data_IF_245477217861
#
_entry.id   IF_245477217861
#
_cell.length_a   1.000
_cell.length_b   1.000
_cell.length_c   1.000
_cell.angle_alpha   90.00
_cell.angle_beta   90.00
_cell.angle_gamma   90.00
#
_symmetry.space_group_name_H-M   'P 1'
#
loop_
_entity.id
_entity.type
_entity.pdbx_description
1 polymer ?
#
# COMPACT_ATOMS: atom_id res chain seq x y z
N UNK A 1 7.76 -15.23 11.27
CA UNK A 1 7.05 -15.24 10.02
C UNK A 1 5.69 -15.95 10.10
N UNK A 2 4.97 -16.23 11.23
CA UNK A 2 3.41 -16.20 11.51
C UNK A 2 3.05 -14.84 11.96
N UNK A 3 3.60 -13.73 11.91
CA UNK A 3 3.07 -12.68 12.59
C UNK A 3 2.66 -11.81 11.34
N UNK A 4 3.49 -12.33 10.59
CA UNK A 4 3.55 -11.36 9.29
C UNK A 4 2.20 -11.55 8.01
N UNK A 5 2.12 -12.97 8.29
CA UNK A 5 1.39 -13.77 7.46
C UNK A 5 -0.57 -13.27 7.95
N UNK A 6 -0.52 -13.55 9.48
CA UNK A 6 -1.79 -12.93 10.29
C UNK A 6 -1.62 -11.24 9.80
N UNK A 7 -1.12 -10.61 9.24
CA UNK A 7 -0.84 -9.18 8.74
C UNK A 7 -2.16 -9.26 7.05
N UNK A 8 -2.24 -10.07 6.19
CA UNK A 8 -2.66 -10.21 5.58
C UNK A 8 -3.99 -10.64 6.07
N UNK A 9 -4.28 -11.55 6.95
CA UNK A 9 -5.73 -11.70 7.36
C UNK A 9 -6.72 -10.46 7.62
N UNK A 10 -5.69 -9.42 8.15
CA UNK A 10 -6.52 -7.86 7.54
C UNK A 10 -7.07 -7.97 7.09
N UNK A 11 -8.26 -7.89 6.22
CA UNK A 11 -9.07 -7.17 5.09
C UNK A 11 -8.60 -5.91 4.73
N UNK A 12 -7.89 -5.05 5.46
CA UNK A 12 -7.16 -4.06 4.80
C UNK A 12 -5.80 -4.16 3.51
N UNK A 13 -5.39 -5.29 3.70
CA UNK A 13 -4.03 -5.67 3.10
C UNK A 13 -3.98 -5.75 1.94
N UNK A 14 -5.06 -6.48 1.80
CA UNK A 14 -5.67 -7.11 0.48
C UNK A 14 -6.35 -5.96 -0.56
N UNK A 15 -7.30 -5.39 0.56
CA UNK A 15 -8.05 -4.11 -0.12
C UNK A 15 -7.24 -3.15 -0.54
N UNK A 16 -5.96 -2.74 0.06
CA UNK A 16 -4.96 -1.53 -0.26
C UNK A 16 -4.21 -2.23 -1.61
N UNK A 17 -3.73 -3.48 -1.83
CA UNK A 17 -2.89 -4.11 -3.34
C UNK A 17 -3.97 -3.89 -4.01
N UNK A 18 -5.07 -4.74 -3.66
CA UNK A 18 -6.37 -4.05 -5.32
C UNK A 18 -6.51 -3.19 -5.56
N UNK A 19 -6.78 -2.08 -4.62
CA UNK A 19 -7.17 -0.96 -5.03
C UNK A 19 -5.63 0.17 -6.09
N UNK A 20 -4.46 -0.33 -4.96
CA UNK A 20 -3.35 0.13 -5.89
C UNK A 20 -3.01 -0.33 -7.46
N UNK A 21 -2.91 -1.39 -7.16
CA UNK A 21 -3.79 -2.33 -8.81
C UNK A 21 -4.37 -1.68 -9.70
N UNK A 22 -5.58 -1.53 -9.32
CA UNK A 22 -6.52 -1.24 -9.89
C UNK A 22 -6.70 0.03 -10.55
N UNK A 23 -5.88 0.90 -10.36
CA UNK A 23 -5.59 2.43 -10.42
C UNK A 23 -3.85 2.63 -11.22
N UNK A 24 -3.67 1.72 -11.58
CA UNK A 24 -2.25 1.55 -11.89
C UNK A 24 -1.01 2.32 -10.94
N UNK A 25 -1.28 2.31 -9.77
CA UNK A 25 -0.90 3.24 -8.83
C UNK A 25 -1.70 4.44 -8.47
N UNK A 26 -1.15 5.02 -6.90
CA UNK A 26 -2.17 5.98 -6.39
C UNK A 26 -1.37 6.94 -4.90
N UNK A 27 -1.86 8.18 -4.94
CA UNK A 27 -1.44 8.83 -3.67
C UNK A 27 -1.71 7.83 -2.28
N UNK A 28 -1.19 7.89 -1.13
CA UNK A 28 -1.13 8.21 0.04
C UNK A 28 -2.48 8.79 0.61
N UNK A 29 -2.95 9.96 0.01
CA UNK A 29 -4.36 10.16 0.10
C UNK A 29 -5.23 10.01 -0.27
N UNK A 30 -5.21 9.14 -1.56
CA UNK A 30 -6.40 8.64 -2.07
C UNK A 30 -6.27 7.22 -1.41
N UNK A 31 -5.52 6.53 -1.32
CA UNK A 31 -5.18 5.17 -0.71
C UNK A 31 -6.27 5.68 0.90
N UNK A 32 -5.81 6.43 1.60
CA UNK A 32 -6.82 7.03 3.30
C UNK A 32 -8.24 7.00 2.81
N UNK A 33 -8.11 7.70 1.42
CA UNK A 33 -9.57 7.95 1.69
C UNK A 33 -10.46 6.61 0.60
N UNK A 34 -9.75 5.73 0.68
CA UNK A 34 -11.01 4.94 -0.39
C UNK A 34 -10.69 3.54 0.20
N UNK A 35 -9.54 3.34 1.03
CA UNK A 35 -9.63 1.65 1.05
C UNK A 35 -9.48 1.87 2.69
N UNK A 36 -8.97 2.82 3.30
CA UNK A 36 -8.96 2.88 5.15
C UNK A 36 -8.47 3.88 5.80
N UNK A 37 -9.33 4.96 6.39
CA UNK A 37 -8.86 5.58 7.04
C UNK A 37 -8.88 5.10 8.59
N UNK A 38 -7.80 4.31 8.75
CA UNK A 38 -7.79 3.50 10.37
C UNK A 38 -6.23 3.52 10.61
N UNK A 39 -6.05 3.47 11.82
CA UNK A 39 -4.67 3.48 12.66
C UNK A 39 -3.97 2.50 12.57
N UNK A 40 -2.42 2.79 11.94
CA UNK A 40 -1.42 2.33 11.49
C UNK A 40 -1.16 1.85 10.01
N UNK A 41 -1.93 2.99 8.87
CA UNK A 41 -1.51 2.29 7.60
C UNK A 41 -0.26 2.93 7.36
N UNK A 42 0.30 3.49 8.03
CA UNK A 42 2.03 4.15 7.51
C UNK A 42 2.61 2.57 8.30
N UNK A 43 2.47 1.87 8.80
CA UNK A 43 3.08 0.72 9.70
C UNK A 43 2.45 -0.43 8.50
N UNK A 44 1.31 -0.69 8.01
CA UNK A 44 1.27 -1.71 7.10
C UNK A 44 1.63 -0.95 5.36
N UNK A 45 2.05 -0.33 5.33
CA UNK A 45 2.18 0.39 3.63
C UNK A 45 3.82 -0.16 4.09
N UNK A 46 4.82 0.22 5.25
CA UNK A 46 6.02 0.08 5.14
C UNK A 46 6.16 -1.72 5.40
N UNK A 47 5.57 -2.63 5.61
CA UNK A 47 5.04 -4.03 5.74
C UNK A 47 5.05 -4.43 4.47
N UNK A 48 4.40 -3.94 3.64
CA UNK A 48 4.01 -4.10 2.12
C UNK A 48 5.30 -3.92 1.13
N UNK A 49 5.90 -2.97 1.42
CA UNK A 49 7.24 -2.07 1.06
C UNK A 49 8.44 -3.08 1.38
N UNK A 50 8.48 -3.08 2.86
CA UNK A 50 9.62 -4.53 3.27
C UNK A 50 9.74 -6.05 2.47
N UNK A 51 8.77 -6.37 1.92
CA UNK A 51 8.43 -7.37 1.21
C UNK A 51 8.23 -7.21 0.02
N UNK A 52 8.20 -6.37 -0.71
CA UNK A 52 8.76 -5.49 -2.22
C UNK A 52 7.14 -6.43 -3.27
N UNK A 53 6.11 -5.78 -2.43
CA UNK A 53 4.63 -5.81 -2.80
C UNK A 53 4.49 -4.37 -3.46
N UNK A 54 4.67 -3.30 -2.94
CA UNK A 54 4.51 -1.66 -3.30
C UNK A 54 5.84 -1.79 -3.40
N UNK A 55 6.06 -0.08 -4.08
CA UNK A 55 7.28 1.24 -4.07
C UNK A 55 6.43 2.30 -3.90
N UNK A 56 7.14 2.96 -2.68
CA UNK A 56 6.76 4.67 -2.25
C UNK A 56 7.97 5.02 -3.21
N UNK A 57 7.11 6.29 -4.14
CA UNK A 57 8.28 7.12 -4.83
C UNK A 57 7.63 8.58 -4.53
N UNK A 58 8.36 9.72 -4.22
CA UNK A 58 8.16 10.68 -4.08
C UNK A 58 7.90 11.47 -5.99
N UNK A 59 6.58 11.93 -6.12
CA UNK A 59 6.58 12.71 -7.34
C UNK A 59 7.32 13.61 -7.63
N UNK A 60 7.93 14.45 -8.63
CA UNK A 60 9.15 15.12 -8.29
C UNK A 60 8.07 16.84 -8.45
N UNK A 61 7.14 16.73 -9.19
CA UNK A 61 6.02 17.87 -8.96
C UNK A 61 5.74 18.44 -7.75
N UNK A 62 5.15 17.35 -7.39
CA UNK A 62 3.80 18.00 -5.88
C UNK A 62 4.44 17.22 -4.79
N UNK A 63 5.62 16.91 -5.01
CA UNK A 63 6.24 16.05 -3.93
C UNK A 63 5.73 14.79 -2.83
N UNK A 64 4.32 14.70 -3.31
CA UNK A 64 3.70 13.55 -3.21
C UNK A 64 3.93 12.35 -2.71
N UNK A 65 3.57 11.41 -1.76
CA UNK A 65 4.22 10.26 -1.74
C UNK A 65 3.41 8.99 -2.99
N UNK A 66 3.53 8.57 -3.84
CA UNK A 66 3.18 7.99 -4.74
C UNK A 66 3.60 6.31 -4.24
N UNK A 67 2.38 5.21 -4.45
CA UNK A 67 2.20 3.64 -4.25
C UNK A 67 2.57 3.46 -5.75
N UNK A 68 2.94 2.44 -5.74
CA UNK A 68 2.98 1.67 -6.90
C UNK A 68 2.89 0.35 -6.51
N UNK A 69 2.21 -0.97 -7.67
CA UNK A 69 2.25 -1.90 -7.26
C UNK A 69 3.30 -2.65 -7.97
N UNK A 70 4.65 -3.37 -7.67
CA UNK A 70 5.70 -4.15 -8.02
C UNK A 70 5.05 -5.25 -8.97
N UNK A 71 5.88 -5.73 -9.44
CA UNK A 71 5.70 -6.81 -10.29
C UNK A 71 5.35 -8.28 -9.33
N UNK A 72 6.20 -8.45 -8.50
CA UNK A 72 6.02 -9.46 -7.29
C UNK A 72 4.63 -9.44 -6.84
N UNK A 73 3.57 -7.75 -6.06
CA UNK A 73 2.85 -7.44 -5.70
C UNK A 73 1.56 -7.83 -6.81
N UNK A 74 1.63 -7.80 -7.92
CA UNK A 74 0.86 -8.48 -8.99
C UNK A 74 0.58 -10.04 -9.04
#
# INVERSE_FOLDING_TARGET
MEREILLFERKHMLGTLLFVYDRGGCTRMELYNNVANNDGMPGKLAVLEKHGLIVQKEVPITRAMRIDITEKGK
#
